data_IF_969747644939
#
_entry.id   IF_969747644939
#
_cell.length_a   1.000
_cell.length_b   1.000
_cell.length_c   1.000
_cell.angle_alpha   90.00
_cell.angle_beta   90.00
_cell.angle_gamma   90.00
#
_symmetry.space_group_name_H-M   'P 1'
#
loop_
_entity.id
_entity.type
_entity.pdbx_description
1 polymer ?
#
# COMPACT_ATOMS: atom_id res chain seq x y z
N UNK A 1 1.58 8.22 31.59
CA UNK A 1 0.93 6.93 31.04
C UNK A 1 -0.10 7.53 29.80
N UNK A 2 0.10 7.22 28.79
CA UNK A 2 -0.32 7.45 27.08
C UNK A 2 -1.90 7.45 27.11
N UNK A 3 -2.27 8.98 26.69
CA UNK A 3 -3.73 9.32 26.25
C UNK A 3 -3.78 9.05 25.26
N UNK A 4 -3.61 7.98 24.61
CA UNK A 4 -3.52 7.75 23.10
C UNK A 4 -5.27 7.19 22.55
N UNK A 5 -6.06 7.06 23.32
CA UNK A 5 -7.47 7.24 22.73
C UNK A 5 -8.30 7.83 22.35
N UNK A 6 -8.12 9.13 22.38
CA UNK A 6 -9.28 10.15 21.91
C UNK A 6 -8.75 11.39 20.90
N UNK A 7 -8.71 11.00 19.74
CA UNK A 7 -9.09 11.60 18.61
C UNK A 7 -9.13 11.12 17.08
N UNK A 8 -10.83 11.14 16.91
CA UNK A 8 -11.16 12.28 15.63
C UNK A 8 -12.41 12.08 15.75
N UNK A 9 -13.72 13.02 16.06
CA UNK A 9 -14.82 12.86 16.49
C UNK A 9 -15.10 13.55 14.18
N UNK A 10 -16.32 13.02 14.14
CA UNK A 10 -16.39 13.14 12.72
C UNK A 10 -17.07 14.63 12.26
N UNK A 11 -16.69 15.90 12.72
CA UNK A 11 -16.61 17.39 12.59
C UNK A 11 -15.77 17.95 11.92
N UNK A 12 -14.35 17.52 11.40
CA UNK A 12 -13.75 17.80 10.97
C UNK A 12 -13.20 17.61 9.84
N UNK A 13 -13.85 16.84 8.76
CA UNK A 13 -14.14 16.36 7.12
C UNK A 13 -14.48 17.53 6.24
N UNK A 14 -14.53 18.81 7.02
CA UNK A 14 -14.84 19.83 5.89
C UNK A 14 -14.12 20.72 5.12
N UNK A 15 -12.64 20.56 6.09
CA UNK A 15 -11.60 21.54 5.74
C UNK A 15 -10.02 21.39 5.15
N UNK A 16 -9.82 19.94 4.29
CA UNK A 16 -8.68 19.24 4.18
C UNK A 16 -8.53 18.28 2.76
N UNK A 17 -9.88 18.51 1.94
CA UNK A 17 -9.68 18.62 0.65
C UNK A 17 -10.49 19.40 -0.54
N UNK A 18 -9.59 19.40 -1.38
CA UNK A 18 -10.78 20.02 -2.67
C UNK A 18 -11.32 18.69 -3.08
N UNK A 19 -12.97 19.98 -3.45
CA UNK A 19 -14.14 19.15 -3.55
C UNK A 19 -13.97 18.36 -4.93
N UNK A 20 -13.29 17.71 -5.58
CA UNK A 20 -13.03 16.57 -6.33
C UNK A 20 -13.01 15.43 -6.21
N UNK A 21 -11.93 14.92 -4.67
CA UNK A 21 -11.72 13.89 -4.23
C UNK A 21 -12.86 13.65 -3.08
N UNK A 22 -13.71 14.02 -2.53
CA UNK A 22 -14.67 14.22 -1.93
C UNK A 22 -15.90 13.99 -2.87
N UNK A 23 -16.49 14.51 -4.17
CA UNK A 23 -17.13 13.91 -5.47
C UNK A 23 -16.83 12.55 -5.76
N UNK A 24 -15.22 11.96 -5.83
CA UNK A 24 -15.08 10.54 -6.52
C UNK A 24 -15.51 9.34 -5.32
N UNK A 25 -15.66 9.92 -3.83
CA UNK A 25 -15.91 8.94 -2.58
C UNK A 25 -17.48 8.73 -2.91
N UNK A 26 -18.03 9.99 -2.83
CA UNK A 26 -19.50 10.06 -3.34
C UNK A 26 -20.62 9.18 -4.34
N UNK A 27 -19.37 9.23 -5.77
CA UNK A 27 -19.58 8.86 -6.74
C UNK A 27 -19.47 7.23 -7.17
N UNK A 28 -18.90 6.48 -5.73
CA UNK A 28 -18.51 5.00 -5.58
C UNK A 28 -20.12 4.67 -5.17
N UNK A 29 -21.31 5.04 -4.39
CA UNK A 29 -22.27 4.80 -4.01
C UNK A 29 -23.32 4.38 -4.99
N UNK A 30 -23.36 5.05 -6.48
CA UNK A 30 -24.33 5.12 -6.94
C UNK A 30 -24.60 4.06 -8.32
N UNK A 31 -23.47 2.81 -8.63
CA UNK A 31 -23.00 1.99 -9.66
C UNK A 31 -23.32 0.70 -9.04
N UNK A 32 -23.53 0.56 -8.00
CA UNK A 32 -23.29 -1.53 -7.10
C UNK A 32 -24.90 -1.40 -7.05
N UNK A 33 -25.94 -1.54 -8.12
CA UNK A 33 -27.29 -1.85 -7.91
C UNK A 33 -27.23 -3.30 -8.53
N UNK A 34 -26.67 -4.14 -7.75
CA UNK A 34 -27.49 -5.62 -8.00
C UNK A 34 -26.84 -7.09 -7.28
N UNK A 35 -27.57 -7.12 -6.15
CA UNK A 35 -27.80 -8.33 -6.10
C UNK A 35 -26.36 -9.05 -4.83
N UNK A 36 -26.80 -8.68 -3.64
CA UNK A 36 -26.82 -8.99 -2.44
C UNK A 36 -26.29 -8.12 -1.20
N UNK A 37 -26.62 -8.62 0.29
CA UNK A 37 -26.78 -8.09 1.31
C UNK A 37 -25.13 -7.98 1.92
N UNK A 38 -24.55 -7.79 1.75
CA UNK A 38 -23.07 -8.02 2.73
C UNK A 38 -23.16 -6.12 2.96
N UNK A 39 -22.99 -5.60 4.32
CA UNK A 39 -23.03 -4.47 4.71
C UNK A 39 -21.86 -4.12 4.69
N UNK A 40 -21.19 -3.09 3.51
CA UNK A 40 -20.40 -2.02 3.18
C UNK A 40 -19.79 -2.08 4.27
N UNK A 41 -18.62 -2.58 4.62
CA UNK A 41 -17.44 -2.53 5.87
C UNK A 41 -16.38 -1.00 4.38
N UNK A 42 -16.36 -1.67 3.64
CA UNK A 42 -15.08 -0.76 2.34
C UNK A 42 -15.46 0.41 2.20
N UNK A 43 -16.14 0.83 2.13
CA UNK A 43 -16.55 2.34 1.72
C UNK A 43 -16.69 3.64 3.11
N UNK A 44 -16.52 3.14 4.62
CA UNK A 44 -16.95 4.21 5.55
C UNK A 44 -15.01 3.96 5.91
N UNK A 45 -14.53 3.11 5.69
CA UNK A 45 -13.25 3.01 6.23
C UNK A 45 -12.21 3.79 5.69
N UNK A 46 -12.44 3.67 3.94
CA UNK A 46 -11.32 4.23 2.84
C UNK A 46 -11.28 6.11 3.52
N UNK A 47 -12.30 6.38 4.35
CA UNK A 47 -12.66 8.04 4.26
C UNK A 47 -11.36 8.12 5.30
N UNK A 48 -11.31 7.27 6.80
CA UNK A 48 -10.54 7.29 7.79
C UNK A 48 -9.36 7.27 7.68
N UNK A 49 -8.76 6.26 6.65
CA UNK A 49 -7.37 6.26 6.61
C UNK A 49 -6.65 6.98 5.84
N UNK A 50 -7.47 7.28 4.05
CA UNK A 50 -7.54 8.79 3.65
C UNK A 50 -7.25 10.05 4.32
N UNK A 51 -7.56 10.17 5.69
CA UNK A 51 -7.80 11.14 6.17
C UNK A 51 -5.84 11.59 7.04
N UNK A 52 -5.70 9.91 7.60
CA UNK A 52 -4.43 8.96 7.92
C UNK A 52 -2.94 9.38 7.25
N UNK A 53 -3.16 9.08 5.89
CA UNK A 53 -2.12 9.31 4.63
C UNK A 53 -2.45 10.59 4.06
N UNK A 54 -3.22 11.10 4.20
CA UNK A 54 -3.79 12.31 3.07
C UNK A 54 -2.97 13.25 2.96
N UNK A 55 -1.34 13.54 3.72
CA UNK A 55 -0.18 14.23 3.41
C UNK A 55 0.57 13.27 2.89
N UNK A 56 1.49 13.60 1.50
CA UNK A 56 2.67 13.15 1.43
C UNK A 56 3.91 13.00 2.34
N UNK A 57 4.19 13.81 3.37
CA UNK A 57 5.06 13.87 4.00
C UNK A 57 4.76 12.95 5.46
N UNK A 58 3.00 12.73 5.98
CA UNK A 58 2.49 11.56 7.00
C UNK A 58 3.26 10.12 6.47
N UNK A 59 3.25 9.84 4.86
CA UNK A 59 3.30 8.47 4.19
C UNK A 59 4.89 8.14 4.20
N UNK A 60 5.72 9.48 4.31
CA UNK A 60 7.24 9.38 3.77
C UNK A 60 7.43 8.68 5.46
N UNK A 61 7.07 9.56 6.19
CA UNK A 61 7.36 9.60 8.03
C UNK A 61 7.09 7.90 8.15
N UNK A 62 5.97 7.49 8.32
CA UNK A 62 5.60 5.92 7.79
C UNK A 62 6.56 4.76 7.67
N UNK A 63 6.61 4.76 5.98
CA UNK A 63 7.18 4.46 5.88
C UNK A 63 9.02 3.96 6.24
N UNK A 64 9.38 5.54 6.40
CA UNK A 64 10.63 5.23 7.07
C UNK A 64 10.76 5.05 8.40
N UNK A 65 9.65 4.84 9.57
CA UNK A 65 9.71 4.32 10.84
C UNK A 65 9.64 2.65 10.40
N UNK A 66 9.29 2.40 9.41
CA UNK A 66 9.03 0.85 8.42
C UNK A 66 10.21 0.20 7.89
N UNK A 67 10.96 0.41 7.68
CA UNK A 67 12.22 0.76 6.85
C UNK A 67 13.17 0.40 8.09
N UNK A 68 13.77 1.42 8.78
CA UNK A 68 14.47 1.84 9.60
C UNK A 68 14.04 2.36 11.05
N UNK A 69 13.42 0.90 11.75
CA UNK A 69 12.66 0.91 13.07
C UNK A 69 14.21 1.23 13.79
N UNK A 70 15.60 0.99 14.06
CA UNK A 70 17.07 1.19 14.60
C UNK A 70 17.47 2.48 14.38
N UNK A 71 17.17 3.54 13.02
CA UNK A 71 17.74 4.58 12.88
C UNK A 71 17.79 4.53 10.92
N UNK A 72 18.17 5.25 10.46
CA UNK A 72 18.32 5.35 9.25
C UNK A 72 20.38 5.36 8.84
N UNK A 73 20.45 4.12 8.14
CA UNK A 73 21.65 3.73 7.49
C UNK A 73 21.68 4.47 5.91
N UNK A 74 23.08 4.42 5.80
CA UNK A 74 23.90 4.61 4.50
C UNK A 74 23.55 3.76 3.45
N UNK A 75 22.62 3.65 2.58
CA UNK A 75 22.45 2.89 1.40
C UNK A 75 23.77 1.92 0.69
N UNK A 76 24.66 3.14 0.98
CA UNK A 76 26.13 2.87 0.01
C UNK A 76 26.86 2.32 0.83
N UNK A 77 27.28 2.72 1.61
CA UNK A 77 28.83 3.08 3.18
C UNK A 77 28.01 2.31 4.18
N UNK A 78 26.86 2.03 4.55
CA UNK A 78 26.42 1.00 5.26
C UNK A 78 26.57 1.94 7.09
N UNK A 79 27.59 2.98 6.65
CA UNK A 79 27.55 4.06 8.12
C UNK A 79 25.70 4.66 8.47
N UNK A 80 25.58 4.74 9.52
CA UNK A 80 24.44 4.72 10.52
C UNK A 80 24.97 6.26 11.21
N UNK A 81 25.88 6.47 11.67
CA UNK A 81 26.07 7.57 12.79
C UNK A 81 26.11 8.87 12.27
N UNK A 82 26.19 9.09 10.49
CA UNK A 82 26.69 10.45 10.19
C UNK A 82 25.74 10.90 8.93
N UNK A 83 24.28 10.29 9.34
CA UNK A 83 22.98 10.26 8.81
C UNK A 83 22.38 11.77 8.61
N UNK A 84 22.21 12.96 7.67
CA UNK A 84 21.68 14.67 8.23
C UNK A 84 20.52 14.29 7.07
N UNK A 85 19.75 14.78 7.57
CA UNK A 85 18.15 14.69 7.30
C UNK A 85 18.02 16.04 6.54
N UNK A 86 17.40 16.34 5.32
CA UNK A 86 17.18 17.24 4.23
C UNK A 86 15.45 17.62 4.29
N UNK A 87 15.23 18.23 5.17
CA UNK A 87 13.69 18.51 4.97
C UNK A 87 13.01 18.86 4.33
N UNK A 88 13.33 19.89 3.64
CA UNK A 88 13.25 20.57 2.50
C UNK A 88 12.93 19.21 1.19
N UNK A 89 13.78 18.38 0.94
CA UNK A 89 13.67 17.61 -0.14
C UNK A 89 12.87 15.90 0.11
N UNK A 90 12.74 15.69 1.79
CA UNK A 90 12.41 14.35 2.15
C UNK A 90 13.51 13.49 2.04
N UNK A 91 14.58 13.59 1.89
CA UNK A 91 16.02 13.21 1.86
C UNK A 91 16.90 13.16 2.64
N UNK A 92 17.99 11.91 2.48
CA UNK A 92 18.98 11.69 3.89
C UNK A 92 20.29 12.05 2.93
N UNK A 93 21.36 12.94 3.61
CA UNK A 93 22.49 12.18 3.01
C UNK A 93 23.38 11.78 4.09
N UNK A 94 24.35 11.18 3.86
CA UNK A 94 25.07 10.30 4.67
C UNK A 94 26.97 11.33 4.33
N UNK A 95 26.97 11.60 5.52
CA UNK A 95 28.42 13.05 5.52
C UNK A 95 29.73 12.35 5.83
N UNK A 96 29.61 10.50 5.76
CA UNK A 96 30.29 10.15 5.80
C UNK A 96 31.27 10.28 4.07
N UNK A 97 29.99 9.96 3.22
CA UNK A 97 30.21 9.77 1.53
C UNK A 97 29.51 10.14 0.55
N UNK A 98 28.96 11.69 1.17
CA UNK A 98 28.58 12.75 0.20
C UNK A 98 27.18 12.10 -0.61
N UNK A 99 26.39 10.94 0.09
CA UNK A 99 25.61 10.16 -0.89
C UNK A 99 24.29 10.40 -0.62
N UNK A 100 23.82 11.27 -1.48
CA UNK A 100 22.00 11.15 -1.12
C UNK A 100 20.90 10.30 -1.20
N UNK A 101 20.02 10.16 -0.71
CA UNK A 101 18.90 9.25 -0.92
C UNK A 101 17.88 9.32 -0.31
N UNK A 102 16.60 8.60 -0.41
CA UNK A 102 15.21 9.12 0.00
C UNK A 102 14.76 7.37 0.52
N UNK A 103 14.00 7.70 1.34
CA UNK A 103 12.91 6.63 1.61
C UNK A 103 12.51 5.46 0.83
N UNK A 104 12.20 6.03 -0.38
CA UNK A 104 11.77 5.15 -1.93
C UNK A 104 12.97 4.18 -2.29
N UNK A 105 14.22 4.52 -2.10
CA UNK A 105 15.50 4.33 -2.87
C UNK A 105 15.86 2.92 -2.54
N UNK A 106 16.09 1.73 -3.57
CA UNK A 106 16.59 0.31 -3.16
C UNK A 106 14.95 -0.08 -2.90
N UNK A 107 14.18 0.46 -2.90
CA UNK A 107 12.16 -0.48 -2.61
C UNK A 107 11.34 -0.28 -3.62
N UNK A 108 10.19 -0.98 -3.70
CA UNK A 108 9.13 -0.68 -5.00
C UNK A 108 8.79 0.46 -5.35
N UNK A 109 8.78 1.54 -4.53
CA UNK A 109 8.46 2.58 -4.74
C UNK A 109 9.44 3.92 -5.70
N UNK A 110 10.47 3.19 -5.61
CA UNK A 110 11.87 3.98 -6.59
C UNK A 110 11.21 4.00 -8.15
N UNK A 111 11.63 5.01 -8.27
CA UNK A 111 11.18 5.44 -9.73
C UNK A 111 9.51 5.41 -10.00
N UNK A 112 9.26 5.73 -8.74
CA UNK A 112 8.05 5.60 -8.99
C UNK A 112 7.30 7.14 -8.99
N UNK A 113 6.72 8.02 -9.96
CA UNK A 113 6.31 8.98 -9.75
C UNK A 113 4.94 9.55 -9.27
N UNK A 114 3.68 8.01 -9.14
CA UNK A 114 2.88 7.85 -8.13
C UNK A 114 3.24 9.08 -6.34
N UNK A 115 2.46 9.55 -6.12
CA UNK A 115 2.45 9.67 -4.48
C UNK A 115 2.16 8.53 -3.66
N UNK A 116 2.94 8.59 -2.51
CA UNK A 116 3.04 7.69 -1.86
C UNK A 116 1.72 7.54 -1.19
N UNK A 117 1.78 8.45 -0.92
CA UNK A 117 -0.33 8.14 -0.36
C UNK A 117 -1.29 7.51 -1.22
N UNK A 118 -1.01 7.61 -2.68
CA UNK A 118 -2.15 6.63 -3.34
C UNK A 118 -1.55 5.07 -3.56
N UNK A 119 -0.24 4.93 -2.94
CA UNK A 119 0.38 3.56 -3.09
C UNK A 119 -0.23 3.12 -2.26
N UNK A 120 -0.07 3.61 -0.24
CA UNK A 120 -0.44 3.09 0.66
C UNK A 120 -1.87 2.79 0.70
N UNK A 121 -3.09 4.24 0.36
CA UNK A 121 -3.95 3.55 -0.23
C UNK A 121 -4.86 2.09 -0.85
N UNK A 122 -4.09 2.13 -1.97
CA UNK A 122 -3.99 0.79 -2.74
C UNK A 122 -4.08 -0.30 -2.00
N UNK A 123 -2.49 -0.08 -1.37
CA UNK A 123 -2.41 -1.53 -0.37
C UNK A 123 -3.43 -1.81 0.82
N UNK A 124 -3.87 -0.74 1.26
CA UNK A 124 -4.68 -1.00 2.23
C UNK A 124 -5.95 -1.50 1.78
N UNK A 125 -7.00 -1.00 0.54
CA UNK A 125 -7.58 -1.60 -0.09
C UNK A 125 -7.53 -2.95 -0.27
N UNK A 126 -6.24 -3.28 -0.75
CA UNK A 126 -6.23 -5.02 -0.84
C UNK A 126 -6.03 -5.62 0.01
N UNK A 127 -5.70 -5.09 1.00
CA UNK A 127 -5.35 -5.78 2.29
C UNK A 127 -6.71 -5.48 3.34
N UNK A 128 -7.66 -4.82 2.57
CA UNK A 128 -9.04 -4.77 3.74
C UNK A 128 -10.24 -6.16 3.18
N UNK A 129 -9.92 -5.90 1.29
CA UNK A 129 -10.57 -6.68 0.59
C UNK A 129 -10.63 -8.52 1.19
N UNK A 130 -11.89 -8.92 1.16
CA UNK A 130 -12.10 -10.58 1.34
C UNK A 130 -12.08 -11.17 0.25
N UNK A 131 -13.19 -10.25 -1.07
CA UNK A 131 -12.90 -10.85 -2.33
C UNK A 131 -11.47 -10.61 -3.25
N UNK A 132 -11.10 -9.90 -3.20
CA UNK A 132 -10.02 -9.35 -3.93
C UNK A 132 -10.32 -7.69 -4.52
N UNK A 133 -9.28 -7.05 -4.96
CA UNK A 133 -10.01 -5.80 -5.70
C UNK A 133 -9.10 -5.93 -7.20
N UNK A 134 -10.01 -5.34 -8.09
CA UNK A 134 -9.98 -5.02 -9.33
C UNK A 134 -8.54 -3.95 -9.95
N UNK A 135 -7.99 -4.14 -10.80
CA UNK A 135 -7.56 -2.89 -10.81
C UNK A 135 -8.67 -1.97 -11.80
N UNK A 136 -9.38 -2.10 -12.40
CA UNK A 136 -10.53 -0.99 -12.65
C UNK A 136 -10.71 -0.15 -11.16
N UNK A 137 -11.68 -1.01 -10.53
CA UNK A 137 -11.88 -0.51 -9.06
C UNK A 137 -10.55 0.47 -8.23
N UNK A 138 -9.16 -0.10 -8.76
CA UNK A 138 -8.57 0.77 -8.11
C UNK A 138 -8.13 2.18 -9.02
N UNK A 139 -8.51 2.07 -10.29
CA UNK A 139 -8.20 2.95 -11.28
C UNK A 139 -9.26 4.39 -10.74
N UNK A 140 -10.40 3.84 -10.63
CA UNK A 140 -11.02 5.03 -10.35
C UNK A 140 -11.57 5.23 -8.60
N UNK A 141 -10.85 4.40 -7.45
CA UNK A 141 -10.17 4.94 -6.18
C UNK A 141 -9.60 6.32 -6.13
N UNK A 142 -8.22 5.61 -7.44
CA UNK A 142 -6.85 7.08 -7.16
C UNK A 142 -7.12 7.73 -7.80
N UNK A 143 -8.23 7.81 -9.12
CA UNK A 143 -8.10 8.82 -10.28
C UNK A 143 -6.65 8.71 -11.29
N UNK A 144 -6.71 7.46 -11.50
CA UNK A 144 -5.55 7.23 -11.99
C UNK A 144 -5.56 5.95 -13.75
N UNK A 145 -4.28 6.91 -14.23
CA UNK A 145 -4.94 5.57 -15.71
C UNK A 145 -4.74 3.68 -15.47
N UNK A 146 -5.97 3.17 -16.09
CA UNK A 146 -5.60 2.24 -15.67
C UNK A 146 -4.43 1.30 -15.73
N UNK A 147 -3.60 1.54 -16.69
CA UNK A 147 -2.34 1.13 -16.92
C UNK A 147 -1.44 0.84 -15.29
N UNK A 148 -1.69 2.59 -14.89
CA UNK A 148 -0.70 2.81 -13.44
C UNK A 148 -1.71 1.95 -12.75
N UNK A 149 -3.06 1.90 -12.44
CA UNK A 149 -3.68 1.13 -11.49
C UNK A 149 -3.37 -0.66 -11.59
N UNK A 150 -3.20 -1.03 -13.23
CA UNK A 150 -2.75 -2.52 -13.15
C UNK A 150 -1.63 -2.61 -12.60
N UNK A 151 -0.29 -1.49 -12.71
CA UNK A 151 1.04 -2.17 -12.30
C UNK A 151 0.98 -1.98 -11.13
N UNK A 152 0.35 -1.10 -10.10
CA UNK A 152 0.35 -1.03 -9.02
C UNK A 152 -0.22 -1.69 -8.11
N UNK A 153 -1.25 -2.22 -8.83
CA UNK A 153 -2.04 -3.98 -8.23
C UNK A 153 -0.98 -4.91 -8.40
N UNK A 154 -0.60 -5.11 -9.06
CA UNK A 154 0.74 -6.55 -9.16
C UNK A 154 1.78 -6.23 -8.47
N UNK A 155 2.65 -4.78 -8.22
CA UNK A 155 3.49 -4.93 -7.45
C UNK A 155 3.14 -4.93 -6.06
N UNK A 156 2.39 -4.63 -5.57
CA UNK A 156 1.31 -4.92 -4.23
C UNK A 156 1.23 -6.73 -4.18
N UNK A 157 0.67 -7.37 -5.15
CA UNK A 157 1.07 -8.58 -5.28
C UNK A 157 1.92 -9.25 -5.18
N UNK A 158 3.20 -8.73 -5.50
CA UNK A 158 4.48 -9.79 -5.50
C UNK A 158 4.94 -9.57 -4.21
N UNK A 159 4.49 -8.42 -3.24
CA UNK A 159 4.50 -8.09 -1.85
C UNK A 159 3.82 -8.85 -1.01
N UNK A 160 2.76 -9.41 -1.20
CA UNK A 160 1.96 -10.28 -0.78
C UNK A 160 2.74 -11.74 -1.04
N UNK A 161 3.32 -12.36 -1.53
CA UNK A 161 3.69 -13.44 -2.41
C UNK A 161 4.50 -13.85 -1.14
N UNK A 162 5.52 -13.49 -0.18
CA UNK A 162 6.73 -13.50 0.68
C UNK A 162 5.97 -12.34 1.74
N UNK A 163 5.54 -12.88 3.09
CA UNK A 163 4.49 -12.30 3.58
C UNK A 163 5.55 -12.13 4.68
N UNK A 164 5.81 -10.89 4.90
CA UNK A 164 6.81 -10.54 6.61
C UNK A 164 5.65 -11.15 7.29
N UNK A 165 6.08 -12.35 8.49
CA UNK A 165 5.61 -12.60 9.64
C UNK A 165 5.51 -13.83 9.70
N UNK A 166 4.96 -14.77 11.18
CA UNK A 166 4.95 -16.52 10.94
C UNK A 166 4.70 -16.68 9.55
N UNK A 167 5.24 -18.01 9.17
CA UNK A 167 4.24 -18.73 7.96
C UNK A 167 3.30 -19.26 8.34
N UNK A 168 2.32 -18.87 7.99
CA UNK A 168 0.92 -19.34 8.36
C UNK A 168 0.82 -20.18 7.22
N UNK A 169 0.18 -21.43 7.13
CA UNK A 169 0.16 -22.32 6.14
C UNK A 169 -0.75 -22.57 5.53
N UNK A 170 -0.80 -22.27 4.32
CA UNK A 170 -1.76 -21.11 3.41
C UNK A 170 -2.62 -22.60 3.16
N UNK A 171 -4.02 -22.33 3.02
CA UNK A 171 -5.33 -22.91 2.90
C UNK A 171 -5.06 -23.09 1.75
N UNK A 172 -5.15 -24.96 1.24
CA UNK A 172 -4.16 -25.02 0.22
C UNK A 172 -5.24 -24.85 -1.59
N UNK A 173 -4.56 -24.61 -2.56
CA UNK A 173 -5.37 -23.51 -3.50
C UNK A 173 -6.75 -24.28 -4.30
N UNK A 174 -6.89 -25.61 -3.68
CA UNK A 174 -8.03 -26.67 -4.34
C UNK A 174 -9.25 -26.06 -3.72
N UNK A 175 -9.30 -25.02 -2.70
CA UNK A 175 -10.45 -24.50 -1.67
C UNK A 175 -10.65 -23.34 -2.08
N UNK A 176 -9.50 -22.32 -3.08
CA UNK A 176 -9.57 -20.85 -3.43
C UNK A 176 -10.29 -21.32 -4.55
N UNK A 177 -11.43 -20.46 -4.65
CA UNK A 177 -12.04 -20.08 -5.69
C UNK A 177 -10.82 -19.62 -6.82
N UNK A 178 -10.83 -19.91 -8.02
CA UNK A 178 -9.47 -19.64 -9.12
C UNK A 178 -10.16 -18.55 -9.69
N UNK A 179 -9.22 -17.29 -10.17
CA UNK A 179 -9.57 -16.04 -10.82
C UNK A 179 -10.16 -16.46 -12.01
N UNK A 180 -11.18 -15.98 -12.41
CA UNK A 180 -11.64 -16.29 -13.69
C UNK A 180 -10.97 -14.92 -14.87
N UNK A 181 -11.27 -15.13 -15.81
CA UNK A 181 -10.97 -14.23 -17.24
C UNK A 181 -9.24 -13.51 -16.55
N UNK A 182 -8.44 -13.99 -16.27
CA UNK A 182 -7.21 -13.51 -16.32
C UNK A 182 -5.92 -14.34 -16.86
N UNK A 183 -5.11 -13.67 -17.74
CA UNK A 183 -3.80 -13.89 -18.57
C UNK A 183 -3.42 -15.23 -17.67
N UNK A 184 -2.97 -16.27 -18.52
CA UNK A 184 -1.90 -17.19 -16.97
C UNK A 184 -0.72 -16.86 -16.76
N UNK A 185 -0.14 -16.03 -17.60
CA UNK A 185 1.21 -15.43 -17.15
C UNK A 185 0.89 -14.54 -15.65
N UNK A 186 -0.21 -14.21 -14.98
CA UNK A 186 -0.30 -13.94 -14.05
C UNK A 186 -1.24 -14.61 -12.91
N UNK A 187 -1.60 -15.95 -13.47
CA UNK A 187 -2.28 -16.43 -12.57
C UNK A 187 -1.89 -16.97 -11.13
N UNK A 188 -0.44 -16.98 -11.17
CA UNK A 188 -0.01 -17.38 -10.14
C UNK A 188 -0.05 -16.02 -9.01
N UNK A 189 0.30 -15.05 -9.63
CA UNK A 189 0.29 -13.91 -8.56
C UNK A 189 -1.01 -13.44 -8.06
N UNK A 190 -2.14 -13.65 -8.46
CA UNK A 190 -3.86 -14.07 -8.32
C UNK A 190 -4.08 -15.08 -7.17
N UNK A 191 -2.95 -16.65 -7.57
CA UNK A 191 -3.09 -17.37 -6.47
C UNK A 191 -2.32 -16.81 -4.88
N UNK A 192 -1.67 -16.55 -5.16
CA UNK A 192 -0.42 -15.78 -3.85
C UNK A 192 -1.16 -14.97 -3.37
N UNK A 193 -2.39 -14.34 -4.12
CA UNK A 193 -2.44 -12.71 -3.10
C UNK A 193 -4.14 -13.82 -2.44
N UNK A 194 -4.51 -14.63 -3.25
CA UNK A 194 -6.05 -14.80 -2.58
C UNK A 194 -5.58 -16.05 -1.30
N UNK A 195 -4.36 -16.67 -1.55
CA UNK A 195 -3.82 -17.35 0.00
C UNK A 195 -3.16 -16.94 0.76
N UNK A 196 -2.36 -15.88 -0.03
CA UNK A 196 -2.03 -14.68 1.90
C UNK A 196 -3.50 -14.10 1.97
N UNK A 197 -4.59 -13.73 1.49
CA UNK A 197 -5.74 -13.04 2.04
C UNK A 197 -6.12 -14.10 2.91
N UNK A 198 -6.43 -15.16 2.73
CA UNK A 198 -7.02 -16.13 3.44
C UNK A 198 -6.20 -16.64 4.41
N UNK A 199 -4.84 -16.86 4.27
CA UNK A 199 -4.51 -17.12 5.76
C UNK A 199 -4.03 -16.39 6.33
N UNK A 200 -4.03 -14.87 6.33
CA UNK A 200 -3.83 -13.66 7.32
C UNK A 200 -5.51 -12.83 7.30
N UNK A 201 -6.48 -13.89 7.64
CA UNK A 201 -7.35 -13.42 8.14
C UNK A 201 -7.64 -13.48 9.93
N UNK A 202 -7.99 -11.96 9.85
CA UNK A 202 -8.06 -11.59 10.92
C UNK A 202 -6.68 -11.35 11.68
N UNK A 203 -5.25 -11.23 11.22
CA UNK A 203 -4.14 -10.34 10.85
C UNK A 203 -4.28 -9.18 11.40
N UNK A 204 -4.58 -8.26 12.51
CA UNK A 204 -4.49 -6.62 12.98
C UNK A 204 -3.45 -6.07 11.84
N UNK A 205 -2.08 -6.73 11.68
CA UNK A 205 -0.66 -6.17 11.37
C UNK A 205 -0.59 -6.35 9.47
N UNK A 206 -1.88 -7.01 8.87
CA UNK A 206 -2.28 -7.55 7.86
C UNK A 206 -1.32 -6.09 6.67
N UNK A 207 -2.07 -5.14 6.88
CA UNK A 207 -1.46 -4.03 6.19
C UNK A 207 -0.06 -3.28 6.02
N UNK A 208 0.33 -3.40 7.23
CA UNK A 208 1.56 -3.33 7.97
C UNK A 208 2.71 -4.07 6.93
N UNK A 209 2.42 -5.58 7.28
CA UNK A 209 3.10 -6.47 6.70
C UNK A 209 3.25 -6.29 4.97
N UNK A 210 2.27 -5.94 4.45
CA UNK A 210 2.73 -5.77 2.43
C UNK A 210 3.09 -4.64 2.90
N UNK A 211 3.38 -3.14 3.60
CA UNK A 211 3.67 -2.43 3.48
C UNK A 211 5.57 -2.83 3.61
N UNK A 212 5.93 -3.33 4.57
CA UNK A 212 7.44 -4.31 4.97
C UNK A 212 7.66 -5.10 3.98
N UNK A 213 7.00 -5.65 3.43
CA UNK A 213 7.05 -6.65 1.76
C UNK A 213 7.53 -5.52 0.79
N UNK A 214 6.30 -4.76 0.58
CA UNK A 214 6.85 -3.62 -0.48
C UNK A 214 8.16 -3.00 0.00
N UNK A 215 8.80 -2.41 1.10
CA UNK A 215 10.15 -1.89 1.52
C UNK A 215 11.08 -2.89 1.70
N UNK A 216 10.51 -3.96 1.65
CA UNK A 216 12.21 -5.00 1.48
C UNK A 216 12.30 -6.11 0.49
N UNK A 217 10.89 -5.77 -0.54
CA UNK A 217 11.35 -6.09 -1.87
C UNK A 217 11.91 -4.72 -2.78
N UNK A 218 12.98 -5.47 -3.64
CA UNK A 218 13.71 -4.31 -4.41
C UNK A 218 12.92 -4.07 -5.22
N UNK A 219 13.76 -2.98 -6.37
CA UNK A 219 13.01 -1.99 -7.40
C UNK A 219 13.03 -3.17 -8.25
N UNK A 220 11.01 -3.46 -8.82
CA UNK A 220 10.27 -4.06 -9.49
C UNK A 220 9.97 -3.63 -10.64
N UNK A 221 11.07 -3.45 -11.63
CA UNK A 221 10.59 -3.09 -13.26
C UNK A 221 9.66 -3.32 -13.77
N UNK A 222 9.17 -2.76 -15.16
CA UNK A 222 7.79 -2.86 -15.67
C UNK A 222 8.26 -4.14 -16.91
N UNK A 223 9.14 -4.44 -16.91
CA UNK A 223 9.97 -5.40 -17.34
C UNK A 223 10.11 -7.18 -17.13
N UNK A 224 10.17 -7.14 -15.70
CA UNK A 224 9.91 -8.45 -14.48
C UNK A 224 8.64 -8.45 -14.46
N UNK A 225 7.72 -7.48 -14.30
CA UNK A 225 6.38 -7.86 -14.06
C UNK A 225 5.29 -8.35 -15.61
N UNK A 226 5.94 -8.22 -16.41
CA UNK A 226 5.22 -8.38 -17.52
C UNK A 226 6.18 -9.50 -18.43
N UNK A 227 7.18 -10.08 -18.34
CA UNK A 227 7.87 -11.11 -18.28
C UNK A 227 7.09 -12.18 -18.01
#
# INVERSE_FOLDING_TARGET
MNDARRLTSERAIRRLFPASVIRQARALRSEGRSGTRTADAGGRVLASEVSRFGSEAKCRNYLEQLRWPDGVSCLRCGAGNSIARIEKRGQFECRGCGYQFSVRVGTVFQNSHLPLWKWLLAAYAMSESESGVSAHRIKGMLGVPYKTAWYLCHRIREAMRDPVGPARKPRPPDRLGHPTNISQKHRARYIDEIAFRSSNRGNPYRFRDILLGLVRAGSLPYSELTA
#
